data_IF_185903041828
#
_entry.id   IF_185903041828
#
_cell.length_a   1.000
_cell.length_b   1.000
_cell.length_c   1.000
_cell.angle_alpha   90.00
_cell.angle_beta   90.00
_cell.angle_gamma   90.00
#
_symmetry.space_group_name_H-M   'P 1'
#
loop_
_entity.id
_entity.type
_entity.pdbx_description
1 polymer ?
#
# COMPACT_ATOMS: atom_id res chain seq x y z
N UNK A 1 13.97 -2.61 -3.09
CA UNK A 1 12.85 -3.77 -3.82
C UNK A 1 11.93 -2.99 -5.19
N UNK A 2 11.63 -4.03 -6.01
CA UNK A 2 10.62 -3.31 -6.62
C UNK A 2 9.38 -3.97 -6.42
N UNK A 3 8.02 -2.94 -7.07
CA UNK A 3 6.79 -3.29 -6.84
C UNK A 3 6.14 -3.64 -8.21
N UNK A 4 5.50 -4.50 -8.59
CA UNK A 4 4.13 -4.24 -10.02
C UNK A 4 3.03 -3.91 -9.23
N UNK A 5 2.01 -3.67 -9.75
CA UNK A 5 0.39 -3.47 -9.53
C UNK A 5 0.27 -3.77 -11.29
N UNK A 6 -1.46 -4.96 -10.58
CA UNK A 6 -2.09 -5.48 -12.00
C UNK A 6 -3.25 -5.61 -11.42
N UNK A 7 -4.22 -5.72 -12.32
CA UNK A 7 -5.93 -6.37 -12.03
C UNK A 7 -5.88 -7.67 -11.85
N UNK A 8 -6.58 -8.20 -10.53
CA UNK A 8 -6.39 -9.53 -10.51
C UNK A 8 -8.05 -9.78 -11.39
N UNK A 9 -8.79 -9.00 -10.79
CA UNK A 9 -10.06 -9.30 -11.61
C UNK A 9 -10.68 -7.66 -11.43
N UNK A 10 -12.16 -7.48 -11.65
CA UNK A 10 -12.49 -6.15 -11.60
C UNK A 10 -12.79 -5.26 -10.51
N UNK A 11 -12.87 -5.93 -9.54
CA UNK A 11 -12.58 -5.24 -8.09
C UNK A 11 -11.47 -5.43 -7.60
N UNK A 12 -10.41 -5.84 -7.36
CA UNK A 12 -9.14 -6.24 -6.80
C UNK A 12 -7.88 -6.04 -7.50
N UNK A 13 -7.27 -5.41 -7.19
CA UNK A 13 -5.75 -4.90 -7.35
C UNK A 13 -5.02 -5.85 -6.92
N UNK A 14 -3.95 -6.00 -6.89
CA UNK A 14 -3.26 -6.79 -7.01
C UNK A 14 -1.78 -6.32 -6.76
N UNK A 15 -0.84 -5.84 -5.75
CA UNK A 15 0.12 -5.40 -5.69
C UNK A 15 0.88 -6.80 -4.93
N UNK A 16 2.56 -6.53 -6.13
CA UNK A 16 3.46 -7.40 -5.85
C UNK A 16 5.11 -6.80 -5.13
N UNK A 17 5.28 -7.25 -4.06
CA UNK A 17 6.48 -6.39 -3.74
C UNK A 17 7.72 -7.62 -4.06
N UNK A 18 9.08 -7.55 -4.08
CA UNK A 18 10.15 -8.56 -4.63
C UNK A 18 10.55 -8.75 -3.08
N UNK A 19 11.02 -7.51 -1.97
CA UNK A 19 10.74 -7.39 -0.99
C UNK A 19 9.99 -8.52 -0.27
N UNK A 20 10.40 -9.73 0.74
CA UNK A 20 9.78 -10.57 1.11
C UNK A 20 8.70 -11.15 0.43
N UNK A 21 8.65 -10.78 -0.96
CA UNK A 21 7.66 -11.66 -1.97
C UNK A 21 6.72 -11.30 -1.50
N UNK A 22 6.31 -10.30 -0.79
CA UNK A 22 4.99 -10.15 -0.36
C UNK A 22 4.04 -9.54 -1.53
N UNK A 23 2.78 -10.25 -1.44
CA UNK A 23 1.44 -10.05 -2.28
C UNK A 23 0.38 -9.29 -1.42
N UNK A 24 -0.12 -8.36 -2.25
CA UNK A 24 -1.15 -7.75 -1.45
C UNK A 24 -2.78 -7.16 -2.16
N UNK A 25 -3.93 -7.71 -1.46
CA UNK A 25 -4.63 -7.69 -2.55
C UNK A 25 -5.89 -6.45 -2.45
N UNK A 26 -5.76 -5.23 -3.22
CA UNK A 26 -6.48 -4.02 -2.50
C UNK A 26 -7.72 -4.28 -3.06
N UNK A 27 -9.31 -4.04 -2.37
CA UNK A 27 -10.43 -4.98 -2.65
C UNK A 27 -11.24 -3.54 -2.75
N UNK A 28 -11.74 -2.99 -4.00
CA UNK A 28 -12.97 -1.97 -4.48
C UNK A 28 -14.51 -2.52 -3.76
N UNK A 29 -15.24 -1.75 -3.81
CA UNK A 29 -16.45 -1.67 -2.92
C UNK A 29 -17.05 -1.83 -1.87
N UNK A 30 -18.10 -1.78 -1.27
CA UNK A 30 -18.55 -2.25 -0.23
C UNK A 30 -17.78 -3.34 0.27
N UNK A 31 -17.24 -3.04 1.61
CA UNK A 31 -15.96 -4.21 2.75
C UNK A 31 -17.01 -5.60 2.29
N UNK A 32 -16.80 -6.13 1.83
CA UNK A 32 -17.13 -7.56 2.76
C UNK A 32 -16.77 -7.80 3.85
N UNK A 33 -17.50 -8.17 5.07
CA UNK A 33 -17.46 -8.53 6.15
C UNK A 33 -16.71 -9.40 6.34
N UNK A 34 -15.34 -9.28 6.31
CA UNK A 34 -14.02 -10.13 6.19
C UNK A 34 -13.89 -10.25 7.88
N UNK A 35 -14.52 -11.38 8.91
CA UNK A 35 -14.37 -11.86 9.76
C UNK A 35 -12.89 -12.14 10.01
N UNK A 36 -12.34 -12.76 9.35
CA UNK A 36 -10.69 -12.93 8.72
C UNK A 36 -10.22 -13.14 10.03
N UNK A 37 -9.24 -14.22 10.48
CA UNK A 37 -8.59 -13.84 11.76
C UNK A 37 -7.20 -13.08 11.26
N UNK A 38 -6.90 -12.24 12.07
CA UNK A 38 -5.72 -11.43 12.16
C UNK A 38 -4.77 -12.38 11.21
N UNK A 39 -4.27 -11.63 10.20
CA UNK A 39 -3.16 -12.52 9.16
C UNK A 39 -1.83 -11.07 8.93
N UNK A 40 -0.90 -11.83 8.28
CA UNK A 40 0.37 -10.56 8.35
C UNK A 40 -0.04 -9.67 7.07
N UNK A 41 -0.82 -9.57 6.32
CA UNK A 41 -1.45 -9.22 5.51
C UNK A 41 -2.32 -8.04 5.84
N UNK A 42 -3.45 -9.09 6.71
CA UNK A 42 -4.70 -7.81 7.14
C UNK A 42 -5.58 -7.87 5.75
N UNK A 43 -6.59 -6.81 5.80
CA UNK A 43 -7.52 -6.94 4.92
C UNK A 43 -7.40 -5.43 4.72
N UNK A 44 -7.57 -4.98 3.17
CA UNK A 44 -7.02 -3.86 2.35
C UNK A 44 -8.41 -3.56 1.77
N UNK A 45 -9.23 -2.38 2.01
CA UNK A 45 -10.17 -1.78 1.63
C UNK A 45 -9.52 -0.71 0.52
N UNK A 46 -9.53 -0.39 -0.79
CA UNK A 46 -9.15 0.23 -1.78
C UNK A 46 -10.13 1.34 -2.20
N UNK A 47 -9.90 2.76 -2.29
CA UNK A 47 -10.62 3.52 -2.55
C UNK A 47 -10.08 4.96 -3.65
N UNK A 48 -10.65 4.81 -4.69
CA UNK A 48 -10.12 6.17 -5.72
C UNK A 48 -10.34 7.46 -4.86
N UNK A 49 -9.71 8.65 -4.33
CA UNK A 49 -9.63 9.65 -3.56
C UNK A 49 -9.54 10.36 -4.93
N UNK A 50 -10.72 11.00 -5.19
CA UNK A 50 -10.51 11.70 -6.83
C UNK A 50 -10.29 13.11 -6.17
N UNK A 51 -9.03 13.93 -6.97
CA UNK A 51 -9.19 15.50 -6.82
C UNK A 51 -9.97 15.90 -7.05
N UNK A 52 -10.48 17.52 -7.04
CA UNK A 52 -11.38 18.26 -7.97
C UNK A 52 -10.43 19.19 -9.07
N UNK A 53 -10.87 18.37 -10.09
CA UNK A 53 -10.84 19.02 -11.14
C UNK A 53 -11.43 19.94 -12.17
N UNK A 54 -10.56 21.08 -13.14
CA UNK A 54 -11.57 21.65 -13.98
C UNK A 54 -12.93 20.77 -14.45
N UNK A 55 -13.25 21.63 -15.41
CA UNK A 55 -14.32 20.59 -16.14
C UNK A 55 -13.56 20.63 -17.44
N UNK A 56 -13.61 19.09 -17.96
CA UNK A 56 -13.12 18.62 -19.23
C UNK A 56 -11.82 18.12 -18.55
N UNK A 57 -11.01 18.67 -17.16
CA UNK A 57 -10.01 17.94 -17.81
C UNK A 57 -9.87 16.32 -16.43
N UNK A 58 -9.24 15.42 -17.16
CA UNK A 58 -8.81 14.04 -16.84
C UNK A 58 -8.82 13.85 -14.84
N UNK A 59 -9.54 12.74 -15.18
CA UNK A 59 -9.41 12.63 -12.99
C UNK A 59 -8.19 12.44 -12.69
N UNK A 60 -7.71 13.43 -11.74
CA UNK A 60 -6.41 12.90 -11.06
C UNK A 60 -7.04 12.78 -9.41
N UNK A 61 -6.05 11.60 -9.04
CA UNK A 61 -6.71 11.21 -7.92
C UNK A 61 -5.50 10.10 -7.37
N UNK A 62 -5.24 9.89 -5.91
CA UNK A 62 -4.51 9.08 -4.93
C UNK A 62 -5.31 7.65 -4.91
N UNK A 63 -4.88 6.57 -5.01
CA UNK A 63 -5.51 5.52 -4.31
C UNK A 63 -5.80 5.43 -2.80
N UNK A 64 -6.17 5.31 -2.41
CA UNK A 64 -6.55 5.18 -1.12
C UNK A 64 -6.86 3.58 -0.34
N UNK A 65 -5.67 3.18 0.87
CA UNK A 65 -6.18 1.75 0.81
C UNK A 65 -5.90 1.61 2.28
N UNK A 66 -6.97 0.84 3.01
CA UNK A 66 -7.03 0.95 4.30
C UNK A 66 -6.67 -0.30 4.83
N UNK A 67 -6.06 -0.89 5.74
CA UNK A 67 -5.57 -2.08 5.70
C UNK A 67 -6.14 -2.35 7.46
N UNK A 68 -6.99 -3.29 7.71
CA UNK A 68 -7.06 -3.80 9.42
C UNK A 68 -7.12 -5.35 9.43
N UNK A 69 -7.06 -6.07 10.88
CA UNK A 69 -7.11 -7.49 10.71
C UNK A 69 -5.27 -7.55 10.69
N UNK A 70 -4.61 -6.75 10.61
CA UNK A 70 -3.12 -6.85 10.87
C UNK A 70 -2.77 -7.62 11.95
N UNK A 71 -1.81 -8.76 12.50
CA UNK A 71 -1.15 -9.18 13.24
C UNK A 71 0.01 -8.19 13.99
N UNK A 72 -0.31 -8.60 15.20
CA UNK A 72 0.93 -7.63 15.68
C UNK A 72 2.53 -7.48 15.71
N UNK A 73 2.74 -6.88 14.82
CA UNK A 73 4.15 -6.58 14.50
C UNK A 73 5.15 -5.65 14.41
N UNK A 74 6.37 -5.11 13.37
CA UNK A 74 6.83 -4.45 13.34
C UNK A 74 6.52 -3.47 12.10
N UNK A 75 6.81 -2.14 11.70
CA UNK A 75 6.23 -1.18 10.73
C UNK A 75 7.37 -2.05 9.27
N UNK A 76 8.73 -2.12 10.18
CA UNK A 76 9.80 -2.30 9.00
C UNK A 76 10.67 -3.29 9.98
N UNK A 77 11.79 -4.32 9.13
CA UNK A 77 12.63 -4.55 10.00
C UNK A 77 13.38 -3.63 10.99
N UNK A 78 12.89 -3.74 12.31
CA UNK A 78 13.57 -2.89 13.71
C UNK A 78 12.87 -2.13 13.36
N UNK A 79 11.94 -1.78 12.85
CA UNK A 79 11.02 -0.32 13.41
C UNK A 79 10.15 -0.17 14.38
N UNK A 80 8.84 0.36 14.15
CA UNK A 80 8.67 0.82 15.53
C UNK A 80 7.47 -0.42 15.68
N UNK A 81 7.09 -1.06 16.45
CA UNK A 81 6.04 -2.27 17.12
C UNK A 81 4.48 -1.60 16.76
N UNK A 82 3.64 -2.37 16.25
CA UNK A 82 2.67 -2.02 16.21
C UNK A 82 1.48 -3.14 16.67
N UNK A 83 0.75 -2.71 17.47
CA UNK A 83 -0.65 -3.90 18.07
C UNK A 83 -1.90 -4.68 16.91
N UNK A 84 -1.90 -5.35 16.64
CA UNK A 84 -3.20 -6.50 16.51
C UNK A 84 -4.53 -5.10 16.00
N UNK A 85 -4.68 -4.28 16.71
CA UNK A 85 -5.69 -3.12 16.70
C UNK A 85 -5.24 -1.94 15.98
N UNK A 86 -4.12 -2.21 15.11
CA UNK A 86 -3.66 -0.96 14.09
C UNK A 86 -3.97 -0.70 13.03
N UNK A 87 -4.61 0.38 12.73
CA UNK A 87 -5.30 0.67 11.35
C UNK A 87 -3.99 1.33 10.28
N UNK A 88 -3.53 0.78 9.43
CA UNK A 88 -2.85 0.88 8.46
C UNK A 88 -3.20 1.55 6.54
N UNK A 89 -3.23 3.05 7.08
CA UNK A 89 -3.92 3.97 5.86
C UNK A 89 -2.63 3.99 4.99
N UNK A 90 -2.69 3.98 3.72
CA UNK A 90 -1.51 4.48 2.56
C UNK A 90 -2.33 4.85 1.33
N UNK A 91 -1.47 6.08 0.97
CA UNK A 91 -1.94 6.78 -0.04
C UNK A 91 -0.87 6.72 -1.38
N UNK A 92 -1.59 6.15 -2.73
CA UNK A 92 -0.70 5.97 -3.47
C UNK A 92 -0.51 7.44 -4.65
N UNK A 93 0.34 7.84 -4.45
CA UNK A 93 0.23 9.12 -5.31
C UNK A 93 1.56 8.39 -6.62
N UNK A 94 0.76 9.27 -7.55
CA UNK A 94 1.87 8.53 -8.96
C UNK A 94 1.62 10.36 -9.55
N UNK A 95 3.67 10.27 -9.60
CA UNK A 95 3.85 11.90 -10.20
C UNK A 95 4.36 11.51 -11.55
N UNK A 96 4.52 12.66 -12.41
CA UNK A 96 5.30 12.54 -13.87
C UNK A 96 6.12 14.00 -13.27
N UNK A 97 7.81 13.71 -13.24
CA UNK A 97 8.86 14.55 -13.20
C UNK A 97 8.34 15.42 -14.57
N UNK A 98 9.27 16.14 -14.41
CA UNK A 98 9.48 17.41 -15.81
C UNK A 98 10.61 16.47 -16.71
N UNK A 99 11.36 15.93 -16.12
CA UNK A 99 12.52 14.56 -17.30
C UNK A 99 12.06 13.42 -17.64
N UNK A 100 10.08 13.12 -17.73
CA UNK A 100 9.54 12.30 -18.11
C UNK A 100 9.55 11.16 -17.29
N UNK A 101 10.63 10.86 -16.25
CA UNK A 101 10.48 9.95 -15.42
C UNK A 101 8.90 9.69 -14.59
N UNK A 102 8.66 8.65 -14.12
CA UNK A 102 6.96 8.47 -13.50
C UNK A 102 7.59 7.93 -12.38
N UNK A 103 7.15 8.48 -10.99
CA UNK A 103 7.71 7.98 -9.21
C UNK A 103 5.86 7.88 -9.10
N UNK A 104 6.06 6.28 -8.19
CA UNK A 104 5.09 6.19 -7.38
C UNK A 104 5.58 6.28 -5.74
N UNK A 105 4.53 7.45 -5.30
CA UNK A 105 4.99 7.84 -3.86
C UNK A 105 4.02 7.26 -2.98
N UNK A 106 4.30 6.04 -2.01
CA UNK A 106 3.22 5.92 -1.05
C UNK A 106 3.50 6.22 0.41
N UNK A 107 3.13 6.85 0.59
CA UNK A 107 2.58 7.53 2.00
C UNK A 107 2.28 6.50 3.29
N UNK A 108 2.40 5.86 3.80
CA UNK A 108 1.79 5.03 4.74
C UNK A 108 1.71 5.77 6.46
N UNK A 109 0.20 5.71 6.90
CA UNK A 109 -0.28 6.22 8.29
C UNK A 109 -0.38 5.16 9.14
N UNK A 110 0.33 4.89 10.03
CA UNK A 110 0.37 3.61 11.08
C UNK A 110 -0.62 4.18 11.91
N UNK A 111 -1.42 3.80 12.72
CA UNK A 111 -2.66 4.30 13.72
C UNK A 111 -2.25 3.09 14.25
N UNK A 112 -2.23 3.41 15.80
CA UNK A 112 -2.22 2.19 16.60
C UNK A 112 -2.41 2.79 17.79
N UNK A 113 -3.49 2.26 18.83
CA UNK A 113 -3.96 3.34 20.09
C UNK A 113 -3.30 2.56 21.08
N UNK A 114 -2.02 1.08 21.14
CA UNK A 114 -1.93 0.79 22.11
C UNK A 114 0.24 1.24 22.48
N UNK A 115 0.53 1.30 21.25
CA UNK A 115 1.65 1.74 21.08
C UNK A 115 2.61 2.89 20.78
N UNK A 116 1.85 3.29 19.88
CA UNK A 116 1.86 5.32 19.30
C UNK A 116 0.87 5.40 19.86
N UNK A 117 1.31 7.21 20.87
CA UNK A 117 0.82 8.15 21.07
C UNK A 117 0.03 9.41 19.78
N UNK A 118 0.94 8.82 18.63
CA UNK A 118 0.53 9.76 17.91
C UNK A 118 0.61 9.11 16.35
N UNK A 119 -0.29 9.51 15.32
CA UNK A 119 -0.11 8.66 14.33
C UNK A 119 1.63 8.83 13.50
N UNK A 120 2.23 7.14 13.31
CA UNK A 120 3.08 7.49 12.68
C UNK A 120 3.44 7.79 11.17
N UNK A 121 3.84 8.30 10.55
CA UNK A 121 4.13 8.37 8.64
C UNK A 121 5.30 7.88 8.67
N UNK A 122 5.14 7.41 7.48
CA UNK A 122 6.72 7.34 6.34
C UNK A 122 6.52 7.38 5.02
N UNK A 123 7.25 7.78 4.63
CA UNK A 123 7.27 7.85 2.70
C UNK A 123 8.30 6.65 2.44
N UNK A 124 7.78 6.27 1.22
CA UNK A 124 8.34 5.44 -0.10
C UNK A 124 8.19 5.87 -0.99
N UNK A 125 9.53 5.84 -2.25
CA UNK A 125 9.03 6.40 -3.38
C UNK A 125 9.93 5.41 -4.58
N UNK A 126 8.93 4.65 -5.60
CA UNK A 126 9.43 3.92 -6.60
C UNK A 126 9.40 4.68 -7.62
N UNK A 127 10.63 4.05 -8.67
CA UNK A 127 10.89 4.95 -10.02
C UNK A 127 10.06 4.23 -10.82
N UNK A 128 8.89 4.34 -11.84
CA UNK A 128 8.86 3.69 -12.66
C UNK A 128 10.13 3.30 -13.81
N UNK A 129 10.19 1.75 -14.02
CA UNK A 129 11.25 0.85 -14.83
C UNK A 129 10.62 0.72 -16.36
N UNK A 130 11.27 0.69 -17.45
CA UNK A 130 11.03 0.57 -18.94
C UNK A 130 10.55 -1.46 -18.82
N UNK A 131 10.78 -2.08 -18.53
CA UNK A 131 10.94 -3.54 -18.08
C UNK A 131 10.81 -4.16 -17.17
N UNK A 132 10.47 -5.54 -16.54
CA UNK A 132 10.65 -6.44 -15.50
C UNK A 132 12.40 -7.04 -15.32
N UNK A 133 13.55 -7.22 -16.01
CA UNK A 133 14.41 -7.41 -16.26
C UNK A 133 14.98 -7.56 -14.70
N UNK A 134 14.83 -6.64 -13.92
CA UNK A 134 15.29 -6.29 -12.60
C UNK A 134 14.38 -6.72 -11.55
N UNK A 135 13.07 -7.75 -11.97
CA UNK A 135 12.51 -8.13 -10.96
C UNK A 135 13.18 -9.44 -10.03
N UNK A 136 13.98 -9.40 -9.34
CA UNK A 136 14.63 -9.94 -8.29
C UNK A 136 13.43 -10.32 -6.88
N UNK A 137 12.83 -11.81 -6.98
CA UNK A 137 12.24 -11.58 -5.27
C UNK A 137 12.85 -12.13 -4.51
N UNK A 138 13.49 -11.71 -3.11
CA UNK A 138 13.82 -12.00 -2.09
C UNK A 138 12.60 -12.42 -0.48
N UNK A 139 13.25 -14.09 -0.32
CA UNK A 139 12.67 -14.40 0.75
C UNK A 139 12.18 -13.13 2.32
N UNK A 140 11.44 -13.14 2.97
CA UNK A 140 10.89 -12.84 3.77
C UNK A 140 12.22 -13.23 5.10
N UNK A 141 13.34 -12.20 5.38
CA UNK A 141 14.37 -12.10 5.94
C UNK A 141 14.09 -12.19 7.56
N UNK A 142 12.82 -11.41 7.70
CA UNK A 142 12.24 -11.26 9.20
C UNK A 142 12.19 -12.72 9.86
N UNK A 143 12.52 -12.90 11.30
CA UNK A 143 12.95 -14.07 12.02
C UNK A 143 11.95 -14.13 13.01
#
# INVERSE_FOLDING_TARGET
GYLRISWQDDNTLKMELTAGTQTRLFHFGPQQASASEPSWQGYSTAQWEAAITGRGEPRKGDLRVVTTGLRAGYSRKNGIPYSANTNLTEYYHLMNAPNGDRWLTVISEIRDPQYLSETWVVSSHFKKVSDTSRWNPEPCSAR
#
